data_IF_698841013576
#
_entry.id   IF_698841013576
#
_cell.length_a   1.000
_cell.length_b   1.000
_cell.length_c   1.000
_cell.angle_alpha   90.00
_cell.angle_beta   90.00
_cell.angle_gamma   90.00
#
_symmetry.space_group_name_H-M   'P 1'
#
loop_
_entity.id
_entity.type
_entity.pdbx_description
1 polymer ?
#
# COMPACT_ATOMS: atom_id res chain seq x y z
N UNK A 1 4.51 14.74 -18.31
CA UNK A 1 4.21 14.92 -16.78
C UNK A 1 2.58 13.87 -16.68
N UNK A 2 1.32 14.68 -17.17
CA UNK A 2 0.30 13.35 -17.11
C UNK A 2 0.31 12.58 -17.40
N UNK A 3 1.06 11.70 -18.20
CA UNK A 3 1.61 10.22 -18.37
C UNK A 3 2.33 9.32 -17.08
N UNK A 4 2.87 10.23 -16.64
CA UNK A 4 3.64 9.48 -15.44
C UNK A 4 2.83 9.93 -14.50
N UNK A 5 1.93 10.67 -13.81
CA UNK A 5 0.67 10.85 -12.85
C UNK A 5 -0.09 9.72 -13.35
N UNK A 6 -1.14 9.63 -14.47
CA UNK A 6 -1.91 8.28 -14.82
C UNK A 6 -1.15 7.06 -14.79
N UNK A 7 0.10 6.84 -14.88
CA UNK A 7 0.62 5.62 -14.48
C UNK A 7 0.41 5.34 -12.92
N UNK A 8 0.73 6.28 -11.80
CA UNK A 8 0.60 6.34 -10.71
C UNK A 8 -0.35 5.93 -10.30
N UNK A 9 -1.81 6.34 -10.66
CA UNK A 9 -2.81 6.31 -10.43
C UNK A 9 -3.53 5.14 -11.19
N UNK A 10 -2.69 4.68 -12.01
CA UNK A 10 -3.28 3.00 -12.67
C UNK A 10 -2.86 2.03 -11.48
N UNK A 11 -1.90 2.09 -10.88
CA UNK A 11 -0.95 1.33 -9.85
C UNK A 11 -1.87 1.16 -8.51
N UNK A 12 -1.85 2.39 -8.26
CA UNK A 12 -2.59 2.71 -6.52
C UNK A 12 -4.14 2.00 -7.14
N UNK A 13 -5.07 2.05 -7.99
CA UNK A 13 -6.21 1.08 -8.43
C UNK A 13 -6.03 -0.15 -8.52
N UNK A 14 -4.69 -0.29 -9.45
CA UNK A 14 -5.04 -2.28 -9.06
C UNK A 14 -4.56 -2.92 -7.87
N UNK A 15 -3.68 -1.94 -7.16
CA UNK A 15 -2.72 -2.55 -5.79
C UNK A 15 -4.38 -2.75 -5.05
N UNK A 16 -5.29 -1.72 -5.33
CA UNK A 16 -6.56 -1.81 -4.63
C UNK A 16 -7.32 -3.06 -4.77
N UNK A 17 -7.36 -3.25 -6.42
CA UNK A 17 -8.29 -3.96 -6.91
C UNK A 17 -7.65 -5.51 -6.65
N UNK A 18 -6.62 -5.80 -6.59
CA UNK A 18 -5.74 -6.84 -6.76
C UNK A 18 -6.22 -8.09 -4.99
N UNK A 19 -5.75 -7.23 -4.08
CA UNK A 19 -6.32 -7.60 -2.37
C UNK A 19 -8.00 -8.28 -2.90
N UNK A 20 -8.74 -7.15 -3.18
CA UNK A 20 -10.46 -7.71 -3.79
C UNK A 20 -10.69 -8.78 -4.22
N UNK A 21 -9.86 -9.13 -4.93
CA UNK A 21 -9.27 -10.10 -6.30
C UNK A 21 -9.15 -11.34 -5.75
N UNK A 22 -7.44 -11.25 -4.67
CA UNK A 22 -7.22 -12.78 -4.03
C UNK A 22 -8.33 -13.01 -2.65
N UNK A 23 -9.10 -11.60 -1.95
CA UNK A 23 -10.04 -12.57 -0.60
C UNK A 23 -11.26 -13.09 -1.52
N UNK A 24 -11.64 -12.47 -2.98
CA UNK A 24 -12.69 -13.35 -3.54
C UNK A 24 -12.30 -14.72 -3.61
N UNK A 25 -11.49 -14.85 -4.40
CA UNK A 25 -10.88 -16.05 -4.79
C UNK A 25 -10.66 -17.19 -3.56
N UNK A 26 -10.17 -16.72 -2.68
CA UNK A 26 -10.26 -17.45 -1.28
C UNK A 26 -11.40 -17.84 -0.92
N UNK A 27 -12.05 -17.03 -0.99
CA UNK A 27 -13.54 -17.10 -0.12
C UNK A 27 -14.31 -18.58 -1.13
N UNK A 28 -13.99 -18.16 -2.83
CA UNK A 28 -14.25 -19.04 -3.26
C UNK A 28 -13.90 -20.49 -3.33
N UNK A 29 -12.60 -20.85 -2.94
CA UNK A 29 -12.09 -22.22 -2.68
C UNK A 29 -12.87 -22.59 -1.66
N UNK A 30 -13.09 -21.69 -0.85
CA UNK A 30 -13.52 -22.32 0.96
C UNK A 30 -15.09 -22.40 0.74
N UNK A 31 -15.51 -22.22 -0.80
CA UNK A 31 -17.12 -22.47 -0.47
C UNK A 31 -17.61 -21.66 0.09
N UNK A 32 -17.18 -20.31 0.37
CA UNK A 32 -17.84 -19.25 0.78
C UNK A 32 -18.58 -18.21 -0.22
N UNK A 33 -19.83 -17.58 -0.14
CA UNK A 33 -19.82 -16.55 -0.75
C UNK A 33 -18.77 -15.09 -0.21
N UNK A 34 -17.84 -14.95 -1.38
CA UNK A 34 -17.24 -13.96 -1.06
C UNK A 34 -17.76 -12.41 -1.39
N UNK A 35 -16.09 -11.62 -0.59
CA UNK A 35 -16.62 -10.59 -0.18
C UNK A 35 -16.74 -9.46 -1.55
N UNK A 36 -17.64 -8.48 -2.13
CA UNK A 36 -17.58 -7.91 -2.84
C UNK A 36 -16.41 -7.32 -3.07
N UNK A 37 -15.85 -6.79 -4.53
CA UNK A 37 -14.33 -6.52 -5.33
C UNK A 37 -14.18 -5.14 -4.66
N UNK A 38 -15.39 -4.33 -4.59
CA UNK A 38 -14.96 -2.91 -3.95
C UNK A 38 -15.23 -2.40 -2.67
N UNK A 39 -15.28 -3.85 -1.86
CA UNK A 39 -15.37 -3.85 -0.41
C UNK A 39 -13.95 -3.11 0.49
N UNK A 40 -13.00 -3.58 -0.40
CA UNK A 40 -11.63 -2.96 0.69
C UNK A 40 -11.37 -1.77 0.20
N UNK A 41 -11.86 -1.19 -1.02
CA UNK A 41 -12.36 0.19 -1.14
C UNK A 41 -13.13 1.12 -0.04
N UNK A 42 -13.96 0.71 -0.11
CA UNK A 42 -14.92 0.90 0.91
C UNK A 42 -14.50 0.80 2.73
N UNK A 43 -14.02 0.09 2.63
CA UNK A 43 -13.07 -0.16 4.15
C UNK A 43 -12.07 0.93 4.43
N UNK A 44 -11.31 1.00 3.41
CA UNK A 44 -10.11 1.94 3.13
C UNK A 44 -10.37 3.72 3.87
N UNK A 45 -11.61 3.68 2.50
CA UNK A 45 -12.51 5.53 2.95
C UNK A 45 -13.17 5.34 4.32
N UNK A 46 -13.95 4.33 4.81
CA UNK A 46 -14.64 4.69 6.59
C UNK A 46 -12.95 4.19 7.04
N UNK A 47 -12.14 4.07 7.37
CA UNK A 47 -11.22 4.08 8.11
C UNK A 47 -10.05 5.18 8.14
N UNK A 48 -10.22 6.17 6.91
CA UNK A 48 -9.92 6.91 6.44
C UNK A 48 -10.76 8.35 7.33
N UNK A 49 -12.08 7.81 7.77
CA UNK A 49 -12.74 8.92 8.40
C UNK A 49 -13.17 8.59 10.09
N UNK A 50 -12.47 7.43 10.55
CA UNK A 50 -12.49 7.12 11.63
C UNK A 50 -11.49 8.10 12.40
N UNK A 51 -11.16 8.36 13.39
CA UNK A 51 -10.70 9.22 14.56
C UNK A 51 -9.67 8.33 14.87
N UNK A 52 -8.15 7.86 15.39
CA UNK A 52 -7.28 7.71 16.08
C UNK A 52 -7.48 7.42 17.66
N UNK A 53 -8.02 6.44 17.92
CA UNK A 53 -7.82 6.43 19.65
C UNK A 53 -6.75 5.79 19.96
N UNK A 54 -6.02 6.31 20.55
CA UNK A 54 -4.60 5.67 21.44
C UNK A 54 -4.68 5.72 23.02
N UNK A 55 -4.36 4.51 23.54
CA UNK A 55 -3.80 4.30 24.79
C UNK A 55 -2.92 5.05 25.48
N UNK A 56 -2.69 5.71 26.66
CA UNK A 56 -1.79 6.34 27.21
C UNK A 56 -0.98 5.48 27.46
N UNK A 57 0.04 4.28 27.28
CA UNK A 57 0.65 3.38 27.64
C UNK A 57 1.38 2.73 26.04
N UNK A 58 0.37 3.78 24.64
CA UNK A 58 1.23 3.58 23.02
C UNK A 58 2.55 4.31 23.08
N UNK A 59 3.48 3.26 22.67
CA UNK A 59 4.81 4.15 22.90
C UNK A 59 5.13 5.30 21.33
N UNK A 60 5.43 6.43 21.32
CA UNK A 60 5.76 7.08 19.98
C UNK A 60 6.03 6.64 18.76
N UNK A 61 6.71 5.15 19.03
CA UNK A 61 6.93 4.27 17.83
C UNK A 61 5.56 3.85 17.53
N UNK A 62 5.01 3.12 17.98
CA UNK A 62 3.78 2.42 17.33
C UNK A 62 2.97 4.14 16.63
N UNK A 63 2.75 5.20 17.23
CA UNK A 63 2.40 6.45 16.27
C UNK A 63 2.68 6.67 14.85
N UNK A 64 4.26 6.90 14.52
CA UNK A 64 4.83 7.06 13.70
C UNK A 64 5.17 5.64 12.77
N UNK A 65 5.33 4.40 13.27
CA UNK A 65 5.20 3.50 12.06
C UNK A 65 4.68 2.94 11.04
N UNK A 66 2.80 3.16 11.26
CA UNK A 66 2.65 3.52 10.06
C UNK A 66 2.20 4.57 8.79
N UNK A 67 2.54 5.65 9.66
CA UNK A 67 3.09 6.95 8.30
C UNK A 67 4.32 6.49 7.67
N UNK A 68 5.69 6.40 8.43
CA UNK A 68 6.44 5.29 7.79
C UNK A 68 6.59 4.32 7.05
N UNK A 69 5.65 3.70 7.38
CA UNK A 69 4.81 2.59 6.73
C UNK A 69 4.25 3.07 4.93
N UNK A 70 3.24 3.82 5.15
CA UNK A 70 2.76 4.18 4.26
C UNK A 70 3.42 5.10 3.04
N UNK A 71 4.46 5.92 4.23
CA UNK A 71 5.29 6.83 3.15
C UNK A 71 6.48 6.31 2.10
N UNK A 72 7.18 5.43 2.73
CA UNK A 72 7.98 4.25 2.07
C UNK A 72 7.19 3.69 0.93
N UNK A 73 5.56 3.20 1.08
CA UNK A 73 4.71 2.51 -0.19
C UNK A 73 4.84 3.48 -0.81
N UNK A 74 4.18 4.58 -0.85
CA UNK A 74 4.01 5.57 -1.87
C UNK A 74 5.38 5.84 -2.48
N UNK A 75 6.26 6.27 -1.75
CA UNK A 75 7.84 6.13 -2.46
C UNK A 75 7.82 5.19 -3.22
N UNK A 76 7.52 4.13 -3.54
CA UNK A 76 8.29 3.36 -3.65
C UNK A 76 7.56 3.15 -5.06
N UNK A 77 6.12 3.22 -5.25
CA UNK A 77 5.23 3.48 -6.26
C UNK A 77 5.79 4.55 -7.42
N UNK A 78 6.28 5.67 -6.97
CA UNK A 78 7.29 6.42 -7.95
C UNK A 78 8.57 5.97 -8.62
N UNK A 79 8.75 4.94 -8.23
CA UNK A 79 9.91 4.03 -8.74
C UNK A 79 9.52 3.12 -9.65
N UNK A 80 8.69 2.39 -9.47
CA UNK A 80 7.88 1.02 -10.43
C UNK A 80 7.51 1.83 -11.53
N UNK A 81 7.77 1.34 -12.40
CA UNK A 81 7.61 1.34 -13.70
C UNK A 81 6.54 0.11 -14.42
N UNK A 82 5.61 0.86 -14.87
CA UNK A 82 4.41 0.16 -14.74
C UNK A 82 4.05 0.10 -16.90
N UNK A 83 3.70 -1.03 -17.50
CA UNK A 83 3.19 -1.35 -18.76
C UNK A 83 4.37 -0.51 -19.19
N UNK A 84 5.33 -0.56 -19.58
CA UNK A 84 6.78 -0.18 -20.16
C UNK A 84 6.50 1.39 -20.25
N UNK A 85 5.54 2.37 -19.54
CA UNK A 85 5.68 3.69 -19.32
C UNK A 85 7.18 3.80 -18.28
N UNK A 86 7.62 4.49 -18.52
CA UNK A 86 8.93 5.39 -17.90
C UNK A 86 8.28 5.38 -16.06
N UNK A 87 8.94 5.38 -15.09
CA UNK A 87 8.81 6.08 -13.45
C UNK A 87 8.85 7.22 -13.71
N UNK A 88 8.26 7.67 -12.45
CA UNK A 88 7.94 9.29 -12.65
C UNK A 88 9.50 9.82 -12.28
N UNK A 89 10.61 8.68 -11.17
CA UNK A 89 11.72 8.92 -11.06
C UNK A 89 12.27 7.74 -11.05
N UNK A 90 13.67 8.04 -11.88
CA UNK A 90 14.29 6.93 -12.32
C UNK A 90 15.52 7.33 -12.28
N UNK A 91 16.66 6.46 -11.90
CA UNK A 91 18.48 6.73 -11.57
C UNK A 91 18.97 4.91 -11.80
N UNK A 92 20.18 4.75 -12.05
CA UNK A 92 20.79 4.01 -11.89
C UNK A 92 20.65 3.50 -10.46
N UNK A 93 19.69 2.33 -10.22
CA UNK A 93 19.53 1.52 -9.14
C UNK A 93 18.63 1.46 -8.67
N UNK A 94 17.58 1.87 -9.47
CA UNK A 94 16.18 2.11 -8.59
C UNK A 94 15.36 0.91 -7.88
N UNK A 95 15.79 -0.05 -8.55
CA UNK A 95 15.29 -1.38 -8.14
C UNK A 95 15.90 -1.77 -6.57
N UNK A 96 17.10 -1.75 -6.68
CA UNK A 96 17.85 -1.74 -5.20
C UNK A 96 17.28 -0.68 -3.88
N UNK A 97 17.16 0.52 -4.97
CA UNK A 97 16.89 1.66 -3.89
C UNK A 97 15.10 1.31 -3.16
N UNK A 98 14.79 0.69 -3.91
CA UNK A 98 13.22 0.20 -4.05
C UNK A 98 12.77 -0.92 -2.60
N UNK A 99 13.75 -2.32 -3.08
CA UNK A 99 13.89 -2.80 -1.74
C UNK A 99 14.44 -2.59 -0.77
N UNK A 100 14.99 -1.66 -0.64
CA UNK A 100 15.55 -0.79 1.01
C UNK A 100 14.13 -0.02 1.39
N UNK A 101 13.52 0.31 0.25
CA UNK A 101 12.24 1.38 0.86
C UNK A 101 11.14 0.23 1.48
N UNK A 102 11.30 -0.90 0.94
CA UNK A 102 10.18 -1.92 1.45
C UNK A 102 10.72 -2.75 2.83
N UNK A 103 11.79 -3.02 2.68
CA UNK A 103 12.87 -3.64 3.58
C UNK A 103 12.57 -2.32 4.89
N UNK A 104 12.33 -1.17 4.78
CA UNK A 104 12.64 -0.49 5.51
C UNK A 104 11.02 -0.55 6.35
N UNK A 105 10.09 -0.50 5.54
CA UNK A 105 8.60 -0.61 5.69
C UNK A 105 8.01 -1.42 6.85
N UNK A 106 8.88 -2.54 6.38
CA UNK A 106 8.66 -3.88 7.02
C UNK A 106 9.39 -3.69 8.48
N UNK A 107 10.61 -2.97 8.56
CA UNK A 107 11.26 -3.10 9.62
C UNK A 107 10.23 -1.99 10.61
N UNK A 108 10.09 -0.75 10.13
CA UNK A 108 9.06 0.07 10.98
C UNK A 108 7.59 -0.84 11.27
N UNK A 109 7.09 -1.92 10.78
CA UNK A 109 6.26 -2.29 11.29
C UNK A 109 6.55 -3.52 12.62
N UNK A 110 7.68 -4.03 12.18
CA UNK A 110 8.12 -5.00 13.31
C UNK A 110 8.54 -4.24 14.73
N UNK A 111 9.00 -3.23 14.31
CA UNK A 111 9.57 -2.30 15.82
C UNK A 111 8.40 -2.08 16.44
N UNK A 112 7.07 -1.41 16.07
CA UNK A 112 5.52 -1.32 16.39
C UNK A 112 5.20 -2.06 16.87
N UNK A 113 5.07 -3.52 16.53
CA UNK A 113 4.48 -4.86 17.36
C UNK A 113 4.69 -5.42 18.54
#
# INVERSE_FOLDING_TARGET
MAIKLLNTLIMIAVALSITGVINRTRAMLAGRKGIRFFQHVMNVRLQLRKGSVYSTTTTLLFRIAPCIYLGAALIAFLFIPVANLEPICSFHGDIVFVAYLLALSRVALILAA
#
